data_IF_804309443922
#
_entry.id   IF_804309443922
#
_cell.length_a   1.000
_cell.length_b   1.000
_cell.length_c   1.000
_cell.angle_alpha   90.00
_cell.angle_beta   90.00
_cell.angle_gamma   90.00
#
_symmetry.space_group_name_H-M   'P 1'
#
loop_
_entity.id
_entity.type
_entity.pdbx_description
1 polymer ?
#
# COMPACT_ATOMS: atom_id res chain seq x y z
N UNK A 1 11.16 10.82 0.18
CA UNK A 1 10.36 10.23 0.80
C UNK A 1 10.47 8.59 1.67
N UNK A 2 10.58 8.05 2.31
CA UNK A 2 10.95 6.82 2.72
C UNK A 2 10.02 6.15 3.64
N UNK A 3 9.69 4.73 3.06
CA UNK A 3 8.32 3.94 3.96
C UNK A 3 9.46 3.12 5.00
N UNK A 4 8.01 2.75 5.84
CA UNK A 4 9.14 1.50 7.00
C UNK A 4 9.20 0.38 6.71
N UNK A 5 10.26 -0.49 6.68
CA UNK A 5 10.20 -1.39 6.99
C UNK A 5 9.86 -2.17 7.87
N UNK A 6 9.26 -1.59 8.90
CA UNK A 6 8.64 -2.27 9.91
C UNK A 6 7.23 -1.92 9.87
N UNK A 7 6.50 -2.21 9.03
CA UNK A 7 4.92 -1.93 8.74
C UNK A 7 3.92 -3.01 9.39
N UNK A 8 2.89 -2.91 8.85
CA UNK A 8 2.06 -4.10 9.40
C UNK A 8 2.57 -5.65 9.61
N UNK A 9 2.45 -6.75 10.99
CA UNK A 9 3.08 -7.90 10.85
C UNK A 9 4.59 -7.60 10.73
N UNK A 10 5.22 -6.87 10.87
CA UNK A 10 6.97 -6.73 10.48
C UNK A 10 7.13 -6.30 8.65
N UNK A 11 5.88 -6.38 7.95
CA UNK A 11 6.09 -6.19 6.38
C UNK A 11 7.08 -5.10 6.03
N UNK A 12 7.36 -4.53 4.82
CA UNK A 12 7.67 -3.69 4.18
C UNK A 12 5.99 -2.55 3.69
N UNK A 13 6.48 -1.61 4.42
CA UNK A 13 4.94 -0.53 3.62
C UNK A 13 4.93 -0.43 2.06
N UNK A 14 3.49 -0.56 1.49
CA UNK A 14 3.28 -0.70 0.22
C UNK A 14 3.77 -2.04 -0.16
N UNK A 15 4.16 -2.51 0.13
CA UNK A 15 4.87 -4.04 -0.52
C UNK A 15 3.27 -5.07 -0.34
N UNK A 16 3.71 -5.88 -1.42
CA UNK A 16 2.57 -7.12 -1.52
C UNK A 16 2.16 -7.33 -0.20
N UNK A 17 3.24 -8.81 0.80
CA UNK A 17 3.07 -8.75 2.10
C UNK A 17 2.03 -8.05 2.89
N UNK A 18 2.45 -6.28 3.07
CA UNK A 18 1.83 -5.49 4.00
C UNK A 18 0.10 -5.16 3.47
N UNK A 19 -0.01 -4.60 2.10
CA UNK A 19 -0.82 -4.97 1.35
C UNK A 19 -2.32 -5.80 1.78
N UNK A 20 -1.47 -7.28 2.03
CA UNK A 20 -2.15 -8.55 2.12
C UNK A 20 -2.68 -8.47 3.48
N UNK A 21 -1.58 -8.02 4.66
CA UNK A 21 -1.66 -7.83 6.13
C UNK A 21 -2.54 -6.48 6.85
N UNK A 22 -2.54 -5.80 5.58
CA UNK A 22 -3.53 -4.74 5.98
C UNK A 22 -5.07 -4.66 5.63
N UNK A 23 -5.31 -5.74 4.26
CA UNK A 23 -6.42 -5.92 4.14
C UNK A 23 -7.20 -7.06 4.95
N UNK A 24 -6.12 -7.93 5.72
CA UNK A 24 -6.65 -9.17 6.42
C UNK A 24 -7.29 -8.44 7.98
N UNK A 25 -6.92 -6.93 7.96
CA UNK A 25 -7.50 -6.62 9.13
C UNK A 25 -8.42 -5.88 9.31
N UNK A 26 -9.13 -5.90 7.95
CA UNK A 26 -10.38 -5.14 8.04
C UNK A 26 -11.54 -6.66 8.02
N UNK A 27 -12.67 -6.07 8.45
CA UNK A 27 -14.10 -6.95 8.78
C UNK A 27 -14.09 -7.32 7.54
N UNK A 28 -14.49 -8.77 7.80
CA UNK A 28 -14.97 -9.85 6.13
C UNK A 28 -15.77 -9.12 5.40
N UNK A 29 -16.73 -8.54 5.70
CA UNK A 29 -18.24 -7.54 5.03
C UNK A 29 -17.65 -6.45 4.71
N UNK A 30 -16.23 -5.97 5.20
CA UNK A 30 -16.30 -4.15 4.66
C UNK A 30 -15.74 -4.28 2.85
N UNK A 31 -16.80 -3.27 2.32
CA UNK A 31 -16.31 -3.34 0.83
C UNK A 31 -14.93 -3.00 0.26
N UNK A 32 -14.38 -2.65 1.42
CA UNK A 32 -12.80 -2.02 0.76
C UNK A 32 -11.81 -3.39 0.65
N UNK A 33 -11.95 -4.34 1.90
CA UNK A 33 -11.37 -5.65 1.72
C UNK A 33 -11.66 -6.54 0.66
N UNK A 34 -13.32 -6.81 0.21
CA UNK A 34 -13.23 -7.32 -1.16
C UNK A 34 -12.49 -6.74 -2.63
N UNK A 35 -12.58 -5.16 -2.36
CA UNK A 35 -11.85 -4.41 -3.39
C UNK A 35 -10.45 -4.85 -3.45
N UNK A 36 -10.09 -4.93 -2.72
CA UNK A 36 -8.51 -5.24 -2.44
C UNK A 36 -8.17 -6.29 -2.80
N UNK A 37 -8.68 -7.30 -2.09
CA UNK A 37 -8.29 -8.86 -2.63
C UNK A 37 -8.71 -9.15 -4.35
N UNK A 38 -9.94 -8.96 -4.41
CA UNK A 38 -9.88 -8.36 -6.29
C UNK A 38 -8.42 -7.92 -7.68
N UNK A 39 -8.15 -6.98 -6.40
CA UNK A 39 -7.03 -6.25 -7.25
C UNK A 39 -5.82 -7.02 -7.20
N UNK A 40 -6.08 -7.66 -5.99
CA UNK A 40 -4.42 -8.49 -5.31
C UNK A 40 -3.98 -9.54 -7.03
N UNK A 41 -5.74 -9.99 -6.61
CA UNK A 41 -5.78 -11.68 -7.78
C UNK A 41 -5.59 -11.02 -8.87
N UNK A 42 -5.95 -10.01 -9.89
CA UNK A 42 -6.10 -9.72 -10.45
C UNK A 42 -4.62 -9.12 -11.14
N UNK A 43 -3.79 -9.01 -10.14
CA UNK A 43 -2.51 -8.30 -10.29
C UNK A 43 -2.33 -6.88 -10.61
N UNK A 44 -3.63 -6.11 -10.07
CA UNK A 44 -4.27 -4.49 -10.43
C UNK A 44 -3.83 -3.78 -9.20
N UNK A 45 -3.70 -4.13 -8.43
CA UNK A 45 -2.79 -3.38 -7.28
C UNK A 45 -1.54 -2.22 -8.02
N UNK A 46 -2.02 -1.17 -7.96
CA UNK A 46 -0.93 0.06 -7.82
C UNK A 46 -0.76 0.97 -6.52
N UNK A 47 0.48 1.36 -6.42
CA UNK A 47 0.97 1.75 -5.27
C UNK A 47 1.59 2.93 -5.56
N UNK A 48 1.60 4.17 -5.25
CA UNK A 48 2.34 5.61 -4.91
C UNK A 48 2.24 6.04 -3.64
N UNK A 49 3.40 7.23 -3.68
CA UNK A 49 3.50 8.30 -2.68
C UNK A 49 2.44 9.31 -2.87
N UNK A 50 1.67 10.19 -1.99
CA UNK A 50 1.00 11.61 -2.01
C UNK A 50 1.91 12.32 -1.10
N UNK A 51 2.53 13.46 -1.81
CA UNK A 51 2.36 14.08 -0.93
C UNK A 51 2.17 16.08 -1.72
N UNK A 52 2.05 16.97 0.07
CA UNK A 52 1.77 18.40 -0.83
C UNK A 52 3.07 18.83 -0.90
N UNK A 53 3.46 19.52 -2.08
CA UNK A 53 4.60 20.45 -2.36
C UNK A 53 4.08 21.95 -1.08
N UNK A 54 4.49 22.39 -0.22
CA UNK A 54 4.37 23.41 1.39
C UNK A 54 4.32 24.46 0.69
N UNK A 55 5.34 24.64 -0.71
CA UNK A 55 5.17 26.12 -1.16
C UNK A 55 3.83 26.28 -2.04
N UNK A 56 3.65 25.27 -2.73
CA UNK A 56 2.88 25.77 -3.64
C UNK A 56 1.06 24.82 -3.44
N UNK A 57 1.26 24.58 -2.79
CA UNK A 57 0.43 23.57 -2.11
C UNK A 57 -0.71 22.42 -3.48
N UNK A 58 0.35 22.18 -4.25
CA UNK A 58 0.09 21.08 -5.66
C UNK A 58 0.52 19.61 -4.97
N UNK A 59 -0.75 18.82 -5.27
CA UNK A 59 -0.57 17.33 -4.71
C UNK A 59 0.16 16.68 -5.96
N UNK A 60 1.27 16.13 -5.19
CA UNK A 60 2.78 15.64 -6.17
C UNK A 60 2.09 13.51 -5.34
N UNK A 61 1.58 13.38 -7.27
CA UNK A 61 1.79 11.60 -6.74
C UNK A 61 2.74 10.90 -7.62
N UNK A 62 3.59 9.95 -6.85
CA UNK A 62 4.81 9.51 -7.48
C UNK A 62 4.34 7.52 -7.18
N UNK A 63 4.34 7.58 -8.87
CA UNK A 63 3.90 5.90 -8.74
C UNK A 63 5.61 4.99 -8.42
N UNK A 64 5.08 4.05 -7.12
CA UNK A 64 6.28 3.58 -6.71
C UNK A 64 5.86 2.17 -6.41
N UNK A 65 6.93 1.02 -7.28
CA UNK A 65 6.52 -0.51 -6.82
C UNK A 65 7.29 -0.59 -5.53
N UNK A 66 7.02 -1.00 -4.57
CA UNK A 66 7.76 -1.49 -2.78
C UNK A 66 8.03 -2.98 -3.18
N UNK A 67 8.92 -3.84 -3.55
CA UNK A 67 9.13 -4.96 -3.29
C UNK A 67 9.09 -6.01 -2.01
N UNK A 68 9.00 -6.70 -1.08
CA UNK A 68 8.88 -7.76 -0.11
C UNK A 68 10.33 -7.49 0.18
N UNK A 69 11.00 -7.92 1.65
CA UNK A 69 11.72 -7.55 2.45
C UNK A 69 12.15 -9.39 1.24
N UNK A 70 13.71 -9.25 1.83
CA UNK A 70 14.30 -10.74 1.17
C UNK A 70 14.29 -10.95 2.29
N UNK A 71 14.00 -12.16 2.66
CA UNK A 71 14.42 -13.07 3.77
C UNK A 71 15.79 -13.66 3.32
#
# INVERSE_FOLDING_TARGET
MRVSNKGVDGTRQMSPDWVKNVSSKLDKNNPVKKAVDEAIDNGKINTGLVGVDKKTGELIFIPTRITNIKK
#
